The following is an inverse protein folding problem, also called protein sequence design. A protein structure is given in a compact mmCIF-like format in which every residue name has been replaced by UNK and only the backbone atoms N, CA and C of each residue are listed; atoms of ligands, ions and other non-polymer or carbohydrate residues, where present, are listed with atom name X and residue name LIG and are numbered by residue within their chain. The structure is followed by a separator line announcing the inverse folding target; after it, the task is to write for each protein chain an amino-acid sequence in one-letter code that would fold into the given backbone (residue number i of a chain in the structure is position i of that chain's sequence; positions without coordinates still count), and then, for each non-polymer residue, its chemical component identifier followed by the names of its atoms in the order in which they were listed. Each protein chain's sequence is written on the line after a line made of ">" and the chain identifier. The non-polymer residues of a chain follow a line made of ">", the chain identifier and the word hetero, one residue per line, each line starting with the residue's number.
data_IF_037040487489
#
_entry.id   IF_037040487489
#
_cell.length_a   1.000
_cell.length_b   1.000
_cell.length_c   1.000
_cell.angle_alpha   90.00
_cell.angle_beta   90.00
_cell.angle_gamma   90.00
#
_symmetry.space_group_name_H-M   'P 1'
#
loop_
_entity.id
_entity.type
_entity.pdbx_description
1 polymer ?
#
# COMPACT_ATOMS: atom_id res chain seq x y z
N UNK A 1 -55.62 -9.05 -28.39
CA UNK A 1 -55.61 -9.98 -27.65
C UNK A 1 -55.01 -11.08 -27.82
N UNK A 2 -53.85 -11.85 -27.62
CA UNK A 2 -54.00 -13.42 -27.90
C UNK A 2 -52.34 -13.68 -28.91
N UNK A 3 -51.17 -13.79 -28.68
CA UNK A 3 -50.09 -14.18 -29.35
C UNK A 3 -50.31 -15.32 -29.79
N UNK A 4 -50.07 -16.12 -31.31
CA UNK A 4 -48.94 -17.26 -31.37
C UNK A 4 -49.03 -17.59 -32.80
N UNK A 5 -47.97 -17.46 -33.44
CA UNK A 5 -47.47 -18.51 -34.33
C UNK A 5 -46.28 -18.60 -34.82
N UNK A 6 -45.16 -19.41 -33.88
CA UNK A 6 -44.79 -20.67 -34.30
C UNK A 6 -44.65 -20.71 -35.78
N UNK A 7 -43.53 -21.39 -35.67
CA UNK A 7 -43.04 -22.25 -36.98
C UNK A 7 -40.94 -22.63 -36.81
N UNK A 8 -40.92 -23.86 -36.41
CA UNK A 8 -39.80 -24.73 -36.99
C UNK A 8 -38.57 -24.14 -37.06
N UNK A 9 -37.31 -24.82 -36.50
CA UNK A 9 -37.08 -26.42 -36.48
C UNK A 9 -35.75 -26.65 -37.63
N UNK A 10 -34.51 -26.94 -37.33
CA UNK A 10 -33.55 -27.83 -37.57
C UNK A 10 -32.55 -28.19 -36.85
N UNK A 11 -32.23 -29.00 -36.85
CA UNK A 11 -31.16 -30.30 -36.44
C UNK A 11 -29.42 -29.67 -36.94
N UNK A 12 -28.93 -30.71 -35.49
CA UNK A 12 -27.39 -30.97 -35.71
C UNK A 12 -26.27 -30.02 -36.05
N UNK A 13 -25.75 -29.75 -36.52
CA UNK A 13 -24.07 -29.93 -36.77
C UNK A 13 -22.93 -29.54 -35.75
N UNK A 14 -22.79 -30.84 -35.22
CA UNK A 14 -21.66 -31.37 -34.33
C UNK A 14 -20.52 -31.04 -35.22
N UNK A 15 -19.62 -29.62 -34.33
CA UNK A 15 -18.61 -29.20 -34.47
C UNK A 15 -17.77 -29.14 -33.18
N UNK A 16 -16.96 -30.35 -33.02
CA UNK A 16 -15.96 -30.82 -31.98
C UNK A 16 -14.85 -29.66 -32.50
N UNK A 17 -14.77 -28.46 -31.51
CA UNK A 17 -14.02 -27.53 -30.94
C UNK A 17 -13.76 -28.10 -30.00
N UNK A 18 -12.20 -28.56 -29.78
CA UNK A 18 -11.30 -28.96 -28.62
C UNK A 18 -11.07 -27.48 -27.57
N UNK A 19 -11.43 -27.26 -26.99
CA UNK A 19 -11.91 -26.46 -25.86
C UNK A 19 -10.53 -26.94 -24.44
N UNK A 20 -9.18 -26.75 -24.41
CA UNK A 20 -8.75 -26.51 -23.25
C UNK A 20 -9.09 -26.06 -22.68
N UNK A 21 -9.24 -26.88 -21.06
CA UNK A 21 -9.97 -26.94 -20.00
C UNK A 21 -8.75 -25.19 -19.08
N UNK A 22 -9.14 -24.41 -19.52
CA UNK A 22 -8.32 -22.99 -18.61
C UNK A 22 -9.34 -23.22 -17.10
N UNK A 23 -8.58 -23.85 -16.06
CA UNK A 23 -9.35 -24.10 -15.07
C UNK A 23 -9.81 -22.39 -14.52
N UNK A 24 -11.06 -22.04 -14.42
CA UNK A 24 -11.79 -21.43 -13.86
C UNK A 24 -10.86 -21.36 -12.34
N UNK A 25 -10.80 -20.66 -11.25
CA UNK A 25 -10.76 -20.85 -10.18
C UNK A 25 -12.01 -20.21 -9.57
N UNK A 26 -12.87 -21.55 -8.74
CA UNK A 26 -14.14 -21.51 -8.75
C UNK A 26 -14.01 -20.77 -7.06
N UNK A 27 -15.31 -19.81 -7.45
CA UNK A 27 -15.18 -18.88 -6.41
C UNK A 27 -15.72 -19.79 -4.54
N UNK A 28 -16.19 -20.26 -5.32
CA UNK A 28 -16.94 -21.82 -4.05
C UNK A 28 -16.34 -22.74 -4.07
N UNK A 29 -15.86 -22.71 -2.87
CA UNK A 29 -14.88 -24.51 -1.88
C UNK A 29 -16.48 -25.49 -1.57
N UNK A 30 -16.85 -26.27 -2.21
CA UNK A 30 -17.48 -27.51 -1.29
C UNK A 30 -16.99 -28.28 -0.48
N UNK A 31 -17.49 -27.78 0.76
CA UNK A 31 -16.68 -28.81 2.13
C UNK A 31 -17.58 -29.87 2.70
N UNK A 32 -17.40 -31.08 3.15
CA UNK A 32 -17.78 -32.34 3.95
C UNK A 32 -17.44 -32.43 5.51
N UNK A 33 -18.22 -32.41 6.11
CA UNK A 33 -18.11 -31.89 7.69
C UNK A 33 -18.88 -33.57 8.62
N UNK A 34 -17.74 -34.39 8.96
CA UNK A 34 -17.94 -35.63 9.83
C UNK A 34 -17.79 -35.42 11.04
N UNK A 35 -18.91 -35.54 11.83
CA UNK A 35 -19.28 -36.37 13.04
C UNK A 35 -18.18 -37.35 13.44
N UNK A 36 -17.62 -37.58 14.80
CA UNK A 36 -17.22 -38.94 15.16
C UNK A 36 -17.91 -40.01 15.49
N UNK A 37 -19.47 -39.43 15.70
CA UNK A 37 -20.37 -39.97 15.98
C UNK A 37 -21.45 -40.89 15.47
N UNK A 38 -21.50 -40.37 14.33
CA UNK A 38 -22.43 -40.32 13.14
C UNK A 38 -22.01 -40.62 11.81
N UNK A 39 -21.97 -41.64 10.75
CA UNK A 39 -21.85 -41.65 10.00
C UNK A 39 -22.37 -40.89 8.52
N UNK A 40 -23.40 -39.55 9.14
CA UNK A 40 -23.88 -38.33 8.19
C UNK A 40 -23.14 -37.58 7.97
N UNK A 41 -22.74 -37.32 6.57
CA UNK A 41 -21.61 -36.31 6.40
C UNK A 41 -22.64 -35.22 5.90
N UNK A 42 -21.95 -33.96 6.61
CA UNK A 42 -22.96 -32.46 6.32
C UNK A 42 -22.19 -31.84 5.46
N UNK A 43 -22.81 -31.63 4.02
CA UNK A 43 -22.12 -30.81 2.54
C UNK A 43 -22.20 -29.46 2.99
N UNK A 44 -21.47 -28.62 2.90
CA UNK A 44 -21.69 -27.21 3.02
C UNK A 44 -21.07 -26.78 1.45
N UNK A 45 -21.48 -25.55 1.03
CA UNK A 45 -21.11 -24.96 -0.52
C UNK A 45 -20.31 -23.31 0.61
N UNK A 46 -19.00 -23.26 0.41
CA UNK A 46 -18.83 -21.88 0.86
C UNK A 46 -17.49 -21.04 -0.01
N UNK A 47 -17.89 -19.96 0.23
CA UNK A 47 -17.00 -19.23 -0.69
C UNK A 47 -15.37 -18.82 0.06
N UNK A 48 -14.41 -19.15 -0.86
CA UNK A 48 -13.32 -19.45 -0.44
C UNK A 48 -12.64 -17.93 0.34
N UNK A 49 -13.24 -17.08 0.20
CA UNK A 49 -12.82 -15.20 0.58
C UNK A 49 -13.68 -15.35 1.95
N UNK A 50 -14.33 -16.03 2.84
CA UNK A 50 -15.07 -16.04 4.20
C UNK A 50 -15.07 -16.39 4.88
N UNK A 51 -14.88 -16.36 5.84
CA UNK A 51 -14.76 -16.69 7.25
C UNK A 51 -15.80 -18.34 7.42
N UNK A 52 -15.09 -19.29 8.01
CA UNK A 52 -15.57 -20.41 8.04
C UNK A 52 -16.10 -20.43 9.43
N UNK A 53 -16.57 -19.33 10.25
CA UNK A 53 -17.08 -18.96 11.45
C UNK A 53 -18.64 -19.56 11.23
N UNK A 54 -19.05 -18.97 10.14
CA UNK A 54 -20.61 -19.31 9.46
C UNK A 54 -21.03 -20.74 9.10
N UNK A 55 -20.04 -21.67 8.59
CA UNK A 55 -19.86 -22.79 8.35
C UNK A 55 -20.19 -23.82 10.02
N UNK A 56 -19.02 -23.14 11.03
CA UNK A 56 -19.38 -23.87 12.16
C UNK A 56 -20.44 -23.54 13.07
N UNK A 57 -21.06 -22.10 12.84
CA UNK A 57 -22.47 -21.98 13.71
C UNK A 57 -23.56 -23.28 12.71
N UNK A 58 -23.27 -23.12 11.30
CA UNK A 58 -24.50 -23.41 10.77
C UNK A 58 -24.45 -24.95 11.56
N UNK A 59 -22.93 -25.97 11.33
CA UNK A 59 -23.20 -26.83 11.72
C UNK A 59 -23.84 -27.88 13.18
N UNK A 60 -23.05 -26.14 13.76
CA UNK A 60 -23.84 -26.83 15.67
C UNK A 60 -25.32 -26.62 15.82
N UNK A 61 -25.70 -25.31 15.00
CA UNK A 61 -26.93 -25.45 15.38
C UNK A 61 -28.05 -26.43 14.71
N UNK A 62 -27.29 -27.32 13.37
CA UNK A 62 -28.11 -28.32 12.83
C UNK A 62 -28.24 -29.31 14.31
N UNK A 63 -26.90 -29.68 14.79
CA UNK A 63 -27.03 -30.57 16.18
C UNK A 63 -27.85 -29.95 17.41
N UNK A 64 -28.26 -28.95 17.34
CA UNK A 64 -28.96 -28.43 18.79
C UNK A 64 -27.83 -27.90 19.41
N UNK A 65 -26.99 -27.98 19.78
CA UNK A 65 -25.45 -27.62 21.07
C UNK A 65 -24.56 -26.56 20.40
N UNK A 66 -24.11 -25.79 21.60
CA UNK A 66 -23.57 -24.51 21.43
C UNK A 66 -21.63 -24.72 20.54
N UNK A 67 -21.77 -23.31 19.96
CA UNK A 67 -20.72 -23.61 19.08
C UNK A 67 -18.83 -23.89 19.93
N UNK A 68 -19.06 -23.99 20.92
CA UNK A 68 -17.49 -24.04 21.55
C UNK A 68 -18.04 -25.49 22.15
N UNK A 69 -18.65 -26.60 22.10
CA UNK A 69 -18.73 -27.90 22.03
C UNK A 69 -18.17 -28.69 21.14
N UNK A 70 -17.95 -27.97 19.77
CA UNK A 70 -17.15 -29.07 18.58
C UNK A 70 -16.05 -28.67 18.70
N UNK A 71 -14.96 -29.47 18.40
CA UNK A 71 -13.44 -28.57 17.76
C UNK A 71 -13.43 -29.60 16.12
N UNK A 72 -13.64 -28.54 15.04
CA UNK A 72 -12.89 -28.68 14.49
C UNK A 72 -11.92 -28.78 13.42
N UNK A 73 -11.30 -29.76 12.92
CA UNK A 73 -9.95 -30.42 12.42
C UNK A 73 -10.60 -30.56 10.51
N UNK A 74 -9.03 -30.20 10.20
CA UNK A 74 -8.44 -30.72 8.77
C UNK A 74 -7.56 -30.82 8.97
N UNK A 75 -7.37 -32.11 8.12
CA UNK A 75 -5.85 -32.88 8.06
C UNK A 75 -5.18 -32.86 9.80
N UNK A 76 -5.82 -33.17 10.50
CA UNK A 76 -5.34 -32.80 11.88
C UNK A 76 -5.10 -31.66 12.66
N UNK A 77 -4.73 -30.53 11.88
CA UNK A 77 -4.94 -29.22 12.00
C UNK A 77 -6.18 -28.81 12.64
N UNK A 78 -6.08 -27.80 13.81
CA UNK A 78 -7.35 -27.54 14.35
C UNK A 78 -7.63 -26.46 13.36
N UNK A 79 -9.28 -25.72 12.82
CA UNK A 79 -9.30 -24.84 11.94
C UNK A 79 -10.05 -24.28 13.36
N UNK A 80 -10.16 -22.55 13.35
CA UNK A 80 -10.67 -21.69 13.77
C UNK A 80 -12.00 -20.65 13.27
N UNK A 81 -12.41 -20.05 13.38
CA UNK A 81 -13.86 -19.44 13.37
C UNK A 81 -12.76 -18.56 12.14
N UNK A 82 -12.04 -18.07 12.30
CA UNK A 82 -11.22 -16.64 11.53
C UNK A 82 -10.84 -17.31 10.45
N UNK A 83 -10.27 -18.28 10.22
CA UNK A 83 -9.47 -18.89 8.91
C UNK A 83 -10.86 -19.29 7.75
N UNK A 84 -9.89 -18.72 6.79
CA UNK A 84 -10.37 -19.10 5.19
C UNK A 84 -10.26 -20.24 4.63
N UNK A 85 -10.95 -20.60 3.90
CA UNK A 85 -10.92 -21.67 3.12
C UNK A 85 -9.44 -21.39 2.16
N UNK A 86 -9.05 -20.42 1.58
CA UNK A 86 -8.21 -19.82 0.68
C UNK A 86 -6.92 -20.16 1.70
N UNK A 87 -7.10 -19.99 2.79
CA UNK A 87 -5.76 -19.65 3.84
C UNK A 87 -5.25 -21.32 4.44
N UNK A 88 -6.18 -22.43 4.04
CA UNK A 88 -6.24 -23.91 4.66
C UNK A 88 -6.24 -24.55 3.10
N UNK A 89 -5.76 -23.69 2.30
CA UNK A 89 -5.58 -24.56 1.05
C UNK A 89 -7.17 -25.54 0.66
N UNK A 90 -8.39 -25.55 1.31
CA UNK A 90 -9.30 -26.36 1.05
C UNK A 90 -9.97 -26.43 -0.24
N UNK A 91 -9.91 -28.11 -0.65
CA UNK A 91 -10.03 -27.90 -2.38
C UNK A 91 -11.80 -28.47 -2.27
N UNK A 92 -12.33 -28.86 -3.28
CA UNK A 92 -13.20 -28.90 -3.49
C UNK A 92 -13.96 -31.00 -3.03
N UNK A 93 -14.65 -30.84 -1.98
CA UNK A 93 -14.47 -32.16 -1.61
C UNK A 93 -13.89 -32.46 -0.52
N UNK A 94 -13.84 -31.71 0.01
CA UNK A 94 -12.46 -31.82 1.19
C UNK A 94 -13.39 -32.15 2.58
N UNK A 95 -12.32 -32.75 3.73
CA UNK A 95 -13.35 -33.43 4.44
C UNK A 95 -12.81 -32.63 6.24
N UNK A 96 -13.88 -31.94 7.30
CA UNK A 96 -13.55 -31.62 7.94
C UNK A 96 -13.81 -32.62 8.93
N UNK A 97 -13.35 -32.82 10.13
CA UNK A 97 -13.83 -33.78 11.64
C UNK A 97 -13.69 -33.05 12.40
N UNK A 98 -15.47 -32.86 12.79
CA UNK A 98 -15.97 -32.52 14.44
C UNK A 98 -16.18 -33.00 15.10
N UNK A 99 -15.22 -32.64 16.08
CA UNK A 99 -14.81 -33.92 16.93
C UNK A 99 -15.79 -33.04 18.38
N UNK A 100 -16.50 -33.68 19.14
CA UNK A 100 -17.42 -33.41 20.37
C UNK A 100 -16.40 -33.19 21.33
N UNK A 101 -15.85 -31.85 21.64
CA UNK A 101 -15.68 -31.76 23.20
C UNK A 101 -16.72 -32.66 24.17
N UNK A 102 -15.36 -33.92 24.91
CA UNK A 102 -16.04 -34.10 25.96
C UNK A 102 -15.96 -33.13 27.01
N UNK A 103 -17.06 -32.60 27.35
CA UNK A 103 -16.95 -31.93 28.69
C UNK A 103 -17.11 -33.27 29.68
N UNK A 104 -16.54 -33.62 30.36
CA UNK A 104 -15.74 -34.49 31.35
C UNK A 104 -16.31 -32.92 32.40
N UNK A 105 -17.12 -33.43 33.73
CA UNK A 105 -17.19 -32.41 34.88
C UNK A 105 -15.68 -32.28 34.91
N UNK A 106 -14.93 -31.43 34.78
CA UNK A 106 -13.37 -30.97 35.49
C UNK A 106 -13.68 -29.55 35.73
N UNK A 107 -14.34 -29.68 36.95
CA UNK A 107 -14.17 -28.51 37.78
C UNK A 107 -12.83 -28.74 38.20
N UNK A 108 -11.62 -27.88 37.64
CA UNK A 108 -10.50 -27.96 37.82
C UNK A 108 -9.50 -28.65 38.68
N UNK A 109 -8.85 -29.87 37.46
CA UNK A 109 -7.65 -30.03 37.65
C UNK A 109 -6.52 -28.37 37.18
N UNK A 110 -6.62 -27.54 37.34
CA UNK A 110 -5.32 -26.56 37.50
C UNK A 110 -4.62 -27.19 38.70
N UNK A 111 -3.34 -27.34 38.66
CA UNK A 111 -2.20 -27.47 39.49
C UNK A 111 -2.46 -26.36 40.26
N UNK A 112 -2.46 -26.92 42.06
CA UNK A 112 -2.76 -25.20 42.79
C UNK A 112 -1.23 -25.33 43.03
N UNK A 113 -0.64 -24.08 43.00
CA UNK A 113 0.75 -24.04 43.46
C UNK A 113 0.48 -23.34 44.43
N UNK A 114 1.03 -23.74 45.41
CA UNK A 114 0.96 -23.60 47.14
C UNK A 114 2.44 -23.69 47.67
N UNK A 115 2.71 -22.34 48.33
CA UNK A 115 4.26 -22.71 49.54
C UNK A 115 4.18 -23.69 50.42
N UNK A 116 5.04 -24.13 50.36
CA UNK A 116 4.84 -25.75 51.49
C UNK A 116 5.18 -25.30 53.07
N UNK A 117 5.76 -24.13 53.07
CA UNK A 117 6.23 -23.32 54.41
C UNK A 117 4.77 -22.67 55.64
N UNK A 118 4.49 -21.82 54.43
CA UNK A 118 2.95 -21.58 55.02
C UNK A 118 1.87 -22.50 55.19
N UNK A 119 2.21 -23.50 54.05
CA UNK A 119 1.15 -23.84 53.99
C UNK A 119 0.91 -25.19 55.64
N UNK A 120 2.22 -25.43 55.90
CA UNK A 120 2.13 -26.10 57.06
C UNK A 120 2.31 -25.30 58.40
N UNK A 121 2.28 -24.21 58.73
CA UNK A 121 2.00 -22.96 59.55
C UNK A 121 0.34 -23.10 59.59
N UNK A 122 -0.42 -23.24 58.67
CA UNK A 122 -1.86 -23.17 58.96
C UNK A 122 -2.27 -24.10 59.10
N UNK A 123 -1.65 -25.20 58.50
CA UNK A 123 -1.87 -26.93 59.26
C UNK A 123 -1.46 -27.23 60.80
N UNK A 124 -0.31 -26.45 61.46
CA UNK A 124 -0.04 -26.10 62.82
C UNK A 124 -1.10 -25.50 63.62
N UNK A 125 -1.71 -24.04 62.70
CA UNK A 125 -2.74 -23.50 63.37
C UNK A 125 -4.13 -24.43 63.66
N UNK A 126 -4.03 -25.47 62.98
CA UNK A 126 -5.30 -26.37 63.01
C UNK A 126 -6.21 -26.25 62.07
N UNK A 127 -6.25 -25.31 60.90
CA UNK A 127 -6.79 -25.58 59.49
C UNK A 127 -6.52 -26.70 59.12
N UNK A 128 -7.60 -27.38 57.60
CA UNK A 128 -7.61 -28.60 57.18
C UNK A 128 -6.98 -28.15 55.76
N UNK A 129 -5.73 -29.36 55.16
CA UNK A 129 -5.03 -29.19 54.53
C UNK A 129 -5.48 -28.65 52.97
N UNK A 130 -6.95 -29.27 52.41
CA UNK A 130 -7.70 -28.43 51.29
C UNK A 130 -7.86 -26.71 51.82
N UNK A 131 -7.99 -26.29 52.58
CA UNK A 131 -8.70 -25.02 53.10
C UNK A 131 -7.53 -24.23 53.20
N UNK A 132 -6.64 -24.11 53.64
CA UNK A 132 -5.12 -23.79 53.49
C UNK A 132 -4.27 -23.90 52.30
N UNK A 133 -4.48 -24.62 51.39
CA UNK A 133 -4.26 -25.12 49.94
C UNK A 133 -5.83 -23.76 49.24
N UNK A 134 -6.53 -23.85 49.33
CA UNK A 134 -7.17 -22.57 48.78
C UNK A 134 -6.95 -21.23 48.73
N UNK A 135 -7.14 -21.18 50.48
CA UNK A 135 -6.68 -19.83 50.71
C UNK A 135 -5.44 -19.51 50.49
N UNK A 136 -4.36 -19.85 49.91
CA UNK A 136 -2.90 -19.86 49.88
C UNK A 136 -2.87 -19.77 47.93
N UNK A 137 -3.49 -20.39 47.29
CA UNK A 137 -3.89 -20.20 46.25
C UNK A 137 -4.80 -18.74 45.83
N UNK A 138 -5.48 -18.56 46.68
CA UNK A 138 -6.43 -17.35 46.41
C UNK A 138 -5.77 -15.90 46.56
N UNK A 139 -4.75 -16.52 48.14
CA UNK A 139 -4.54 -14.84 48.42
C UNK A 139 -3.04 -15.06 47.81
N UNK A 140 -2.66 -15.83 46.75
CA UNK A 140 -1.47 -15.35 46.18
C UNK A 140 -0.20 -15.65 46.36
N UNK A 141 0.14 -17.12 47.37
CA UNK A 141 1.05 -17.34 48.57
C UNK A 141 1.46 -16.42 49.25
N UNK A 142 0.69 -14.81 49.26
CA UNK A 142 1.29 -13.43 49.43
C UNK A 142 2.40 -13.58 51.30
N UNK A 143 1.42 -14.33 52.58
CA UNK A 143 2.03 -14.12 53.84
C UNK A 143 0.48 -14.78 54.37
N UNK A 144 1.07 -15.06 55.69
CA UNK A 144 0.29 -16.67 56.24
C UNK A 144 -1.01 -15.05 56.80
N UNK A 145 -1.02 -14.17 56.96
CA UNK A 145 -1.94 -13.44 57.79
C UNK A 145 -3.31 -13.34 56.49
N UNK A 146 -2.67 -12.59 55.21
CA UNK A 146 -3.60 -13.14 53.86
C UNK A 146 -4.34 -14.04 53.71
N UNK A 147 -3.65 -15.38 54.23
CA UNK A 147 -4.14 -16.74 53.95
C UNK A 147 -5.02 -16.92 55.47
N UNK A 148 -5.33 -16.48 56.15
CA UNK A 148 -5.79 -16.65 57.42
C UNK A 148 -7.35 -15.87 57.12
N UNK A 149 -7.05 -14.52 56.71
CA UNK A 149 -8.66 -13.65 56.13
C UNK A 149 -8.93 -14.07 55.45
N UNK A 150 -8.67 -15.08 54.47
CA UNK A 150 -9.50 -15.34 53.13
C UNK A 150 -10.21 -16.48 53.86
N UNK A 151 -9.42 -17.68 54.72
CA UNK A 151 -10.10 -18.42 55.46
C UNK A 151 -11.47 -18.18 56.53
N UNK A 152 -11.50 -17.11 56.79
CA UNK A 152 -12.06 -16.31 57.56
C UNK A 152 -13.80 -16.07 57.03
N UNK A 153 -13.53 -15.03 55.61
CA UNK A 153 -14.47 -14.58 54.79
C UNK A 153 -15.03 -16.02 54.14
N UNK A 154 -14.39 -17.01 54.53
CA UNK A 154 -15.06 -18.15 53.33
C UNK A 154 -15.27 -19.40 54.02
N UNK A 155 -15.35 -18.95 55.43
CA UNK A 155 -15.69 -20.39 56.63
C UNK A 155 -17.09 -21.24 56.99
N UNK A 156 -17.89 -20.50 56.11
CA UNK A 156 -18.95 -21.49 55.82
C UNK A 156 -18.99 -22.17 54.01
N UNK A 157 -18.17 -22.04 53.39
CA UNK A 157 -18.33 -22.71 51.91
C UNK A 157 -17.54 -23.86 52.03
N UNK A 158 -18.24 -24.96 52.07
CA UNK A 158 -18.47 -26.62 52.15
C UNK A 158 -17.40 -27.18 51.04
N UNK A 159 -17.31 -26.20 49.73
CA UNK A 159 -16.82 -26.77 48.88
C UNK A 159 -15.36 -26.45 48.95
N UNK A 160 -14.74 -25.86 49.70
CA UNK A 160 -13.41 -25.52 49.80
C UNK A 160 -12.62 -26.22 50.67
N UNK A 161 -13.25 -27.71 51.47
CA UNK A 161 -12.95 -28.67 52.00
C UNK A 161 -12.75 -30.22 51.30
N UNK A 162 -12.82 -29.70 50.08
CA UNK A 162 -12.41 -30.73 49.29
C UNK A 162 -10.78 -30.39 48.48
N UNK A 163 -10.17 -31.95 48.74
CA UNK A 163 -8.78 -31.51 49.12
C UNK A 163 -8.17 -31.31 46.79
N UNK A 164 -7.22 -30.69 46.61
CA UNK A 164 -7.13 -29.96 45.07
C UNK A 164 -5.87 -30.88 44.61
N UNK A 165 -5.80 -30.88 43.41
CA UNK A 165 -4.10 -31.34 42.92
C UNK A 165 -3.37 -30.51 43.26
N UNK A 166 -2.43 -30.32 44.45
CA UNK A 166 -1.31 -29.60 44.68
C UNK A 166 -0.09 -29.73 44.34
N UNK A 167 0.49 -28.61 43.75
CA UNK A 167 1.56 -28.84 42.79
C UNK A 167 2.40 -28.06 43.93
N UNK A 168 3.13 -28.05 44.28
CA UNK A 168 4.43 -28.00 45.64
C UNK A 168 5.63 -27.09 45.23
N UNK A 169 5.72 -25.70 45.16
CA UNK A 169 6.93 -24.70 44.89
C UNK A 169 7.89 -25.14 45.74
N UNK A 170 8.80 -25.99 45.68
CA UNK A 170 9.57 -25.71 46.78
C UNK A 170 10.72 -24.50 46.73
N UNK A 171 9.98 -23.24 47.31
CA UNK A 171 11.42 -22.15 47.83
C UNK A 171 11.40 -22.96 49.19
N UNK A 172 12.88 -22.98 48.76
CA UNK A 172 13.96 -24.14 49.73
C UNK A 172 13.99 -23.25 50.66
N UNK A 173 13.65 -23.14 51.93
CA UNK A 173 14.10 -22.66 52.94
C UNK A 173 15.58 -22.98 53.53
N UNK A 174 16.52 -22.17 53.04
CA UNK A 174 17.86 -22.85 53.41
C UNK A 174 18.82 -23.41 54.11
N UNK A 175 19.08 -24.15 53.30
CA UNK A 175 20.15 -24.90 54.48
C UNK A 175 21.29 -24.09 55.15
N UNK A 176 21.78 -23.98 56.49
CA UNK A 176 22.04 -23.16 57.30
C UNK A 176 23.97 -23.06 56.40
N UNK A 177 23.97 -22.00 56.10
CA UNK A 177 25.59 -22.10 55.36
C UNK A 177 26.52 -22.27 56.23
N UNK A 178 27.37 -23.41 56.18
CA UNK A 178 28.69 -23.62 56.42
C UNK A 178 29.64 -23.82 55.52
N UNK A 179 30.60 -22.53 55.03
CA UNK A 179 31.57 -22.87 54.12
C UNK A 179 31.54 -23.01 52.92
N UNK A 180 30.94 -22.35 52.21
CA UNK A 180 31.48 -21.56 50.85
C UNK A 180 31.42 -20.17 50.30
N UNK A 181 31.95 -19.30 51.02
CA UNK A 181 31.70 -17.86 51.30
C UNK A 181 29.76 -17.41 49.99
N UNK A 182 29.06 -17.22 51.33
CA UNK A 182 27.69 -16.99 50.80
C UNK A 182 27.67 -15.25 49.85
N UNK A 183 28.95 -14.59 50.19
CA UNK A 183 29.52 -13.56 49.43
C UNK A 183 29.29 -13.88 47.80
N UNK A 184 29.98 -14.73 47.36
CA UNK A 184 30.59 -15.37 45.90
C UNK A 184 29.19 -15.88 45.13
N UNK A 185 28.17 -16.98 46.01
CA UNK A 185 26.88 -17.24 45.36
C UNK A 185 25.70 -15.83 45.50
N UNK A 186 26.00 -14.91 46.19
CA UNK A 186 25.56 -13.38 46.18
C UNK A 186 25.74 -12.82 44.67
N UNK A 187 27.27 -12.82 44.95
CA UNK A 187 27.52 -12.24 43.33
C UNK A 187 26.94 -12.30 42.27
N UNK A 188 27.59 -14.07 42.53
CA UNK A 188 26.37 -14.60 41.05
C UNK A 188 25.18 -14.98 40.41
N UNK A 189 24.39 -14.47 41.86
CA UNK A 189 23.31 -14.48 41.77
C UNK A 189 22.66 -12.94 41.16
N UNK A 190 23.40 -11.44 41.42
CA UNK A 190 23.51 -10.71 40.86
C UNK A 190 23.61 -10.44 39.88
N UNK A 191 24.67 -10.82 39.44
CA UNK A 191 25.35 -10.73 37.87
C UNK A 191 24.33 -11.61 37.28
N UNK A 192 23.80 -12.66 37.27
CA UNK A 192 22.78 -13.68 36.69
C UNK A 192 21.16 -13.17 36.60
N UNK A 193 21.15 -11.86 37.80
CA UNK A 193 19.56 -11.01 37.50
C UNK A 193 19.72 -10.26 36.70
N UNK A 194 20.89 -9.30 36.65
CA UNK A 194 21.84 -8.28 35.76
C UNK A 194 21.57 -8.29 33.82
N UNK A 195 21.92 -10.07 34.12
CA UNK A 195 22.27 -10.52 32.41
C UNK A 195 21.05 -10.46 32.00
N UNK A 196 19.99 -10.94 33.25
CA UNK A 196 18.56 -11.28 32.62
C UNK A 196 17.64 -9.71 32.36
N UNK A 197 18.15 -8.96 33.25
CA UNK A 197 17.70 -7.73 32.92
C UNK A 197 17.97 -6.66 31.39
N UNK A 198 19.18 -7.35 31.05
CA UNK A 198 19.53 -6.78 29.70
C UNK A 198 19.31 -7.16 28.50
N UNK A 199 19.59 -8.73 28.76
CA UNK A 199 18.41 -10.02 27.83
C UNK A 199 16.86 -8.96 27.84
N UNK A 200 16.22 -8.80 29.07
CA UNK A 200 14.71 -8.22 28.54
C UNK A 200 15.01 -6.84 27.94
N UNK A 201 16.01 -5.80 28.58
CA UNK A 201 15.79 -4.33 27.99
C UNK A 201 16.43 -4.90 26.62
N UNK A 202 17.43 -5.62 26.22
CA UNK A 202 17.86 -5.69 24.26
C UNK A 202 16.67 -6.80 23.67
N UNK A 203 15.74 -7.43 24.36
CA UNK A 203 14.30 -8.11 23.71
C UNK A 203 13.32 -6.99 23.23
N UNK A 204 13.42 -6.00 24.53
CA UNK A 204 12.23 -5.07 24.52
C UNK A 204 12.53 -3.75 23.18
N UNK A 205 13.87 -3.61 23.31
CA UNK A 205 14.52 -2.34 22.18
C UNK A 205 14.54 -2.97 20.98
N UNK A 206 14.60 -4.64 20.86
CA UNK A 206 14.08 -4.77 19.15
C UNK A 206 12.86 -5.20 19.52
N UNK A 207 12.12 -5.48 19.88
CA UNK A 207 10.24 -5.65 20.09
C UNK A 207 10.05 -3.85 19.49
N UNK A 208 10.41 -3.21 20.08
CA UNK A 208 9.87 -1.74 19.56
C UNK A 208 10.59 -1.31 18.19
N UNK A 209 12.04 -1.56 18.35
CA UNK A 209 11.91 -1.20 16.72
C UNK A 209 11.60 -2.07 15.66
N UNK A 210 11.34 -3.67 16.06
CA UNK A 210 10.07 -4.32 15.18
C UNK A 210 8.99 -3.50 14.79
N UNK A 211 8.07 -3.19 15.86
CA UNK A 211 6.71 -2.62 15.74
C UNK A 211 6.92 -1.32 14.79
N UNK A 212 8.06 -0.47 15.26
CA UNK A 212 8.14 0.98 14.53
C UNK A 212 8.43 0.50 13.11
N UNK A 213 9.59 -0.71 12.86
CA UNK A 213 9.05 -1.02 11.71
C UNK A 213 7.95 -1.33 10.61
N UNK A 214 6.98 -2.32 11.73
CA UNK A 214 5.58 -2.50 11.16
C UNK A 214 4.79 -1.31 10.71
N UNK A 215 4.78 -0.14 11.95
CA UNK A 215 4.16 1.07 11.41
C UNK A 215 4.45 2.12 10.42
N UNK A 216 6.27 1.55 10.03
CA UNK A 216 6.62 2.44 8.75
C UNK A 216 6.17 1.41 7.58
N UNK A 217 6.38 0.14 7.69
CA UNK A 217 5.88 -0.89 6.35
C UNK A 217 4.44 -0.34 6.10
N UNK A 218 3.44 -0.67 7.36
CA UNK A 218 2.14 -0.35 7.22
C UNK A 218 2.01 1.26 6.45
N UNK A 219 2.54 2.39 6.81
CA UNK A 219 2.48 3.48 6.38
C UNK A 219 2.69 3.41 4.37
N UNK A 220 3.98 2.47 4.30
CA UNK A 220 4.42 2.79 2.89
C UNK A 220 3.18 1.81 2.28
N UNK A 221 2.66 0.73 2.34
CA UNK A 221 1.81 -0.19 2.13
C UNK A 221 0.33 0.78 2.03
N UNK A 222 -0.02 1.57 2.93
CA UNK A 222 -1.33 2.39 2.57
C UNK A 222 -1.11 3.99 1.74
N UNK A 223 0.17 3.88 1.72
CA UNK A 223 0.41 4.91 0.28
C UNK A 223 0.91 4.20 -1.10
N UNK A 224 1.08 3.03 -0.97
CA UNK A 224 1.52 2.31 -2.35
C UNK A 224 -0.48 1.88 -2.84
N UNK A 225 -1.12 1.26 -1.55
CA UNK A 225 -2.47 0.58 -2.28
C UNK A 225 -3.36 2.27 -2.27
N UNK A 226 -3.03 3.24 -2.08
CA UNK A 226 -3.51 4.85 -2.58
C UNK A 226 -3.04 5.32 -3.69
N UNK A 227 -2.14 4.88 -4.12
CA UNK A 227 -1.38 5.00 -5.67
C UNK A 227 -1.37 4.08 -6.50
N UNK A 228 -2.11 2.93 -6.37
CA UNK A 228 -2.90 1.99 -7.53
C UNK A 228 -4.22 2.04 -7.45
N UNK A 229 -4.93 3.17 -6.18
CA UNK A 229 -6.00 3.39 -6.27
C UNK A 229 -6.23 4.05 -7.56
N UNK A 230 -5.45 5.59 -7.29
CA UNK A 230 -5.29 6.77 -7.87
C UNK A 230 -4.98 6.16 -9.45
N UNK A 231 -4.38 5.43 -9.35
CA UNK A 231 -3.46 5.13 -11.63
C UNK A 231 -5.39 4.30 -11.46
N UNK A 232 -5.77 3.76 -11.20
CA UNK A 232 -6.89 2.57 -11.64
C UNK A 232 -7.76 4.07 -12.12
N UNK A 233 -8.65 5.11 -11.12
CA UNK A 233 -9.07 5.78 -11.19
C UNK A 233 -8.77 6.56 -12.35
N UNK A 234 -7.53 7.32 -12.65
CA UNK A 234 -6.96 7.25 -13.81
C UNK A 234 -7.14 7.02 -15.46
N UNK A 235 -6.87 5.69 -15.29
CA UNK A 235 -7.31 4.71 -16.14
C UNK A 235 -8.77 4.30 -16.45
N UNK A 236 -9.31 4.08 -15.62
CA UNK A 236 -10.91 4.40 -15.78
C UNK A 236 -11.70 5.58 -16.51
N UNK A 237 -11.08 7.01 -15.69
CA UNK A 237 -11.24 8.04 -16.44
C UNK A 237 -10.72 8.34 -18.06
N UNK A 238 -9.61 8.31 -18.02
CA UNK A 238 -9.14 7.86 -19.67
C UNK A 238 -9.93 7.19 -21.11
N UNK A 239 -10.36 5.78 -20.24
CA UNK A 239 -10.86 5.14 -20.94
C UNK A 239 -12.29 5.12 -21.12
N UNK A 240 -13.28 6.01 -20.55
CA UNK A 240 -14.47 6.95 -20.42
C UNK A 240 -14.21 7.78 -21.76
N UNK A 241 -12.63 8.82 -21.53
CA UNK A 241 -13.13 9.77 -22.48
C UNK A 241 -12.57 9.23 -24.21
N UNK A 242 -12.14 8.25 -23.95
CA UNK A 242 -11.48 7.06 -25.27
C UNK A 242 -12.70 6.89 -25.92
N UNK A 243 -13.77 6.23 -24.96
CA UNK A 243 -15.16 5.52 -25.38
C UNK A 243 -15.85 6.54 -26.13
N UNK A 244 -15.83 7.87 -25.27
CA UNK A 244 -17.19 9.10 -25.55
C UNK A 244 -16.60 9.48 -27.12
N UNK A 245 -15.02 9.37 -27.45
CA UNK A 245 -14.61 9.82 -28.82
C UNK A 245 -14.65 9.12 -30.19
N UNK A 246 -14.73 7.50 -29.40
CA UNK A 246 -15.01 6.65 -30.13
C UNK A 246 -16.47 6.68 -30.49
N UNK A 247 -17.29 6.31 -29.85
CA UNK A 247 -18.54 6.81 -29.92
C UNK A 247 -19.37 8.29 -31.04
N UNK A 248 -18.41 8.97 -30.33
CA UNK A 248 -19.14 10.46 -31.38
C UNK A 248 -18.00 10.34 -32.40
N UNK A 249 -16.73 9.48 -32.89
CA UNK A 249 -16.80 9.06 -34.24
C UNK A 249 -17.49 8.34 -35.07
N UNK A 250 -17.90 7.43 -34.60
CA UNK A 250 -19.08 6.35 -35.10
C UNK A 250 -20.12 7.43 -35.08
N UNK A 251 -20.49 8.61 -34.37
CA UNK A 251 -21.80 9.08 -34.97
C UNK A 251 -21.97 10.17 -36.20
N UNK A 252 -20.62 10.94 -36.23
CA UNK A 252 -20.16 11.18 -36.87
C UNK A 252 -19.55 10.59 -38.90
N UNK A 253 -19.57 9.65 -38.78
CA UNK A 253 -19.10 8.81 -39.98
C UNK A 253 -21.15 7.96 -40.18
N UNK A 254 -21.95 7.63 -39.23
CA UNK A 254 -22.97 7.64 -39.65
C UNK A 254 -23.49 8.48 -40.00
N UNK A 255 -23.35 10.13 -39.85
CA UNK A 255 -24.32 10.90 -40.48
C UNK A 255 -23.64 11.30 -41.87
N UNK A 256 -22.05 11.17 -41.86
CA UNK A 256 -21.33 11.29 -42.98
C UNK A 256 -21.90 10.21 -44.19
N UNK A 257 -22.02 9.07 -43.49
CA UNK A 257 -22.55 8.26 -44.63
C UNK A 257 -24.26 8.53 -45.32
N UNK A 258 -24.84 8.87 -44.35
CA UNK A 258 -26.34 9.50 -44.44
C UNK A 258 -26.52 10.83 -45.78
N UNK A 259 -25.64 11.84 -45.53
CA UNK A 259 -24.82 12.74 -45.94
C UNK A 259 -24.75 12.22 -47.75
N UNK A 260 -23.82 11.69 -47.69
CA UNK A 260 -23.06 10.93 -48.87
C UNK A 260 -24.47 9.91 -49.83
N UNK A 261 -25.17 9.32 -49.04
CA UNK A 261 -26.40 8.72 -49.42
C UNK A 261 -27.65 9.37 -50.17
N UNK A 262 -27.90 10.66 -48.95
CA UNK A 262 -28.54 11.58 -49.87
C UNK A 262 -28.60 12.09 -51.23
N UNK A 263 -26.95 12.75 -50.48
CA UNK A 263 -26.51 13.14 -52.06
C UNK A 263 -26.35 12.44 -53.23
N UNK A 264 -26.39 11.29 -53.21
CA UNK A 264 -26.43 10.20 -54.10
C UNK A 264 -27.85 10.09 -54.95
N UNK A 265 -28.75 10.08 -54.13
CA UNK A 265 -30.46 9.55 -54.30
C UNK A 265 -30.67 11.05 -54.46
N UNK A 266 -30.23 12.20 -54.31
CA UNK A 266 -30.67 13.62 -54.97
C UNK A 266 -29.96 13.21 -56.42
N UNK A 267 -28.71 12.99 -56.42
CA UNK A 267 -28.57 12.54 -57.85
C UNK A 267 -28.89 12.11 -58.86
N UNK A 268 -29.13 10.95 -58.38
CA UNK A 268 -30.32 9.71 -59.04
C UNK A 268 -31.86 10.61 -59.40
N UNK A 269 -32.64 11.23 -58.59
CA UNK A 269 -33.80 11.98 -59.01
C UNK A 269 -33.44 12.81 -59.81
N UNK A 270 -32.32 13.59 -59.84
CA UNK A 270 -32.25 15.00 -60.27
C UNK A 270 -31.58 14.44 -62.00
N UNK A 271 -31.75 13.48 -62.76
CA UNK A 271 -31.34 12.86 -64.08
C UNK A 271 -30.52 13.78 -65.01
N UNK A 272 -29.26 13.85 -64.83
CA UNK A 272 -28.77 13.80 -65.92
C UNK A 272 -26.86 13.10 -66.11
N UNK A 273 -27.00 13.12 -67.17
CA UNK A 273 -25.90 12.27 -67.42
C UNK A 273 -24.25 12.72 -67.48
N UNK A 274 -23.18 11.85 -66.99
CA UNK A 274 -21.81 12.17 -67.24
C UNK A 274 -21.57 12.75 -68.67
N UNK A 275 -20.77 13.78 -68.57
CA UNK A 275 -19.57 13.99 -69.37
C UNK A 275 -18.80 15.28 -68.77
N UNK A 276 -17.15 15.48 -69.61
CA UNK A 276 -16.26 15.55 -69.18
C UNK A 276 -15.77 16.85 -69.09
N UNK A 277 -14.34 17.13 -68.58
CA UNK A 277 -13.46 18.59 -69.43
C UNK A 277 -13.94 19.65 -67.76
N UNK A 278 -13.03 19.76 -66.91
CA UNK A 278 -11.83 20.83 -66.83
C UNK A 278 -12.47 22.51 -67.32
N UNK A 279 -12.24 23.27 -66.18
CA UNK A 279 -11.67 24.47 -65.51
C UNK A 279 -11.31 24.79 -64.46
N UNK A 280 -10.67 25.27 -64.27
CA UNK A 280 -9.79 26.37 -63.11
C UNK A 280 -10.38 26.55 -61.61
N UNK A 281 -9.21 26.48 -60.54
CA UNK A 281 -8.49 27.41 -60.46
C UNK A 281 -6.92 27.36 -59.74
N UNK A 282 -5.85 26.83 -60.15
CA UNK A 282 -4.84 27.14 -59.65
C UNK A 282 -4.59 27.38 -57.88
N UNK A 283 -3.62 26.55 -57.14
CA UNK A 283 -2.66 26.94 -56.61
C UNK A 283 -1.67 25.86 -56.54
N UNK A 284 -0.33 25.48 -57.06
CA UNK A 284 0.81 24.61 -56.57
C UNK A 284 1.40 24.97 -55.33
N UNK A 285 2.03 24.25 -54.70
CA UNK A 285 2.90 24.68 -53.87
C UNK A 285 3.84 23.09 -53.92
N UNK A 286 4.94 23.68 -54.31
CA UNK A 286 6.23 23.22 -54.68
C UNK A 286 7.52 23.33 -53.49
N UNK A 287 7.89 22.75 -53.10
CA UNK A 287 9.28 23.18 -52.76
C UNK A 287 9.94 23.92 -52.36
N UNK A 288 10.99 24.34 -51.55
CA UNK A 288 12.01 24.99 -50.97
C UNK A 288 12.56 26.20 -52.33
N UNK A 289 13.03 27.20 -51.54
CA UNK A 289 14.36 28.27 -51.64
C UNK A 289 14.09 28.97 -50.49
N UNK A 290 15.91 29.01 -50.30
CA UNK A 290 16.37 29.39 -48.71
C UNK A 290 16.25 31.20 -48.63
N UNK A 291 16.39 31.71 -47.66
CA UNK A 291 17.12 33.13 -46.81
C UNK A 291 16.00 34.05 -47.26
N UNK A 292 14.96 34.34 -46.44
CA UNK A 292 14.59 35.72 -45.79
C UNK A 292 14.38 35.93 -44.05
N UNK A 293 15.54 36.06 -43.81
CA UNK A 293 15.47 36.46 -42.21
C UNK A 293 14.57 37.60 -42.10
N UNK A 294 13.51 38.21 -41.56
CA UNK A 294 13.83 39.21 -40.09
C UNK A 294 12.26 39.40 -39.72
N UNK A 295 12.30 39.26 -38.69
CA UNK A 295 11.22 39.52 -38.15
C UNK A 295 9.72 39.55 -37.56
N UNK A 296 8.99 38.97 -36.87
CA UNK A 296 8.06 39.25 -35.81
C UNK A 296 7.88 37.94 -35.15
N UNK A 297 9.03 37.74 -33.78
CA UNK A 297 8.42 36.25 -33.30
C UNK A 297 7.53 36.47 -32.17
N UNK A 298 6.38 36.66 -31.79
CA UNK A 298 5.31 35.98 -30.35
C UNK A 298 4.57 34.92 -30.64
N UNK A 299 5.61 33.86 -30.05
CA UNK A 299 4.82 32.95 -30.25
C UNK A 299 5.64 32.20 -28.37
N UNK A 300 4.95 32.15 -27.66
CA UNK A 300 5.34 31.66 -26.37
C UNK A 300 5.81 30.03 -26.15
N UNK A 301 6.12 29.70 -27.37
CA UNK A 301 6.82 28.24 -28.05
C UNK A 301 8.49 28.91 -27.82
N UNK A 302 8.67 29.55 -28.45
CA UNK A 302 10.26 29.96 -28.45
C UNK A 302 10.92 30.52 -27.30
N UNK A 303 10.77 31.01 -26.42
CA UNK A 303 11.24 31.13 -25.40
C UNK A 303 11.19 29.93 -24.80
N UNK A 304 9.83 29.02 -24.29
CA UNK A 304 9.83 27.96 -23.15
C UNK A 304 10.99 26.93 -23.84
N UNK A 305 11.21 27.30 -25.48
CA UNK A 305 12.31 25.89 -25.75
C UNK A 305 13.66 26.72 -26.06
N UNK A 306 13.98 27.38 -25.98
CA UNK A 306 15.21 28.40 -25.68
C UNK A 306 15.77 28.10 -23.89
N UNK A 307 14.70 28.23 -23.39
CA UNK A 307 14.63 27.65 -21.69
C UNK A 307 15.05 26.19 -21.60
N UNK A 308 14.33 25.44 -22.30
CA UNK A 308 14.63 23.91 -22.58
C UNK A 308 16.18 23.84 -22.91
N UNK A 309 16.80 24.02 -23.93
CA UNK A 309 17.93 24.32 -24.55
C UNK A 309 19.12 24.80 -23.90
N UNK A 310 18.47 26.22 -22.92
CA UNK A 310 19.92 26.87 -21.77
C UNK A 310 19.90 25.29 -20.73
N UNK A 311 18.96 24.07 -20.17
CA UNK A 311 18.99 23.43 -19.08
C UNK A 311 19.55 21.87 -19.65
N UNK A 312 19.47 21.91 -21.54
CA UNK A 312 20.25 20.76 -22.09
C UNK A 312 21.97 21.35 -22.11
N UNK A 313 21.84 22.13 -22.42
CA UNK A 313 23.08 22.96 -22.46
C UNK A 313 24.07 22.51 -21.10
N UNK A 314 23.40 23.13 -19.92
CA UNK A 314 23.99 22.72 -18.83
C UNK A 314 24.15 21.61 -18.50
N UNK A 315 23.06 20.15 -18.79
CA UNK A 315 23.62 19.28 -18.68
C UNK A 315 24.66 18.04 -19.74
N UNK A 316 24.24 18.98 -20.66
CA UNK A 316 25.56 18.15 -21.43
C UNK A 316 26.68 18.52 -21.32
N UNK A 317 27.03 19.88 -21.29
CA UNK A 317 28.54 20.42 -20.54
C UNK A 317 29.24 19.65 -19.67
N UNK A 318 28.26 19.54 -18.63
CA UNK A 318 28.42 19.29 -17.22
C UNK A 318 27.88 17.42 -17.20
N UNK A 319 28.20 17.16 -18.26
CA UNK A 319 27.94 15.45 -18.15
C UNK A 319 29.03 14.31 -17.79
N UNK A 320 29.95 15.32 -17.38
CA UNK A 320 31.04 14.61 -17.03
C UNK A 320 31.02 14.70 -14.80
N UNK A 321 30.33 15.53 -14.89
CA UNK A 321 29.87 16.15 -13.61
C UNK A 321 29.34 14.91 -12.79
N UNK A 322 29.21 14.86 -11.32
CA UNK A 322 28.35 14.42 -10.60
C UNK A 322 26.73 14.77 -11.05
N UNK A 323 25.62 13.61 -11.12
CA UNK A 323 24.47 13.91 -11.70
C UNK A 323 23.39 14.83 -10.63
N UNK A 324 24.45 14.60 -9.28
CA UNK A 324 23.42 15.38 -7.86
C UNK A 324 23.88 16.58 -8.33
N UNK A 325 25.04 17.02 -8.88
CA UNK A 325 25.25 18.77 -8.48
C UNK A 325 24.73 19.41 -9.80
N UNK A 326 24.54 18.88 -11.08
CA UNK A 326 23.56 19.61 -12.14
C UNK A 326 22.33 19.34 -11.63
N UNK A 327 21.55 18.56 -10.53
CA UNK A 327 20.43 18.56 -10.17
C UNK A 327 20.49 19.11 -8.95
N UNK A 328 21.08 19.43 -7.99
CA UNK A 328 21.73 20.52 -6.98
C UNK A 328 20.94 22.34 -7.55
N UNK A 329 21.63 22.42 -8.92
CA UNK A 329 21.61 23.29 -9.83
C UNK A 329 20.01 23.53 -10.01
N UNK A 330 19.39 22.78 -10.76
CA UNK A 330 18.03 22.79 -10.91
C UNK A 330 17.27 23.25 -9.93
N UNK A 331 17.31 22.56 -8.99
CA UNK A 331 16.52 22.29 -7.82
C UNK A 331 16.91 23.92 -7.32
N UNK A 332 18.43 24.40 -7.05
CA UNK A 332 18.33 26.11 -6.83
C UNK A 332 17.71 27.15 -7.44
N UNK A 333 17.81 26.97 -8.78
CA UNK A 333 16.96 27.60 -9.83
C UNK A 333 15.33 27.52 -9.51
N UNK A 334 15.08 26.21 -9.38
CA UNK A 334 13.35 26.12 -9.22
C UNK A 334 13.10 27.03 -8.30
N UNK A 335 14.00 26.81 -6.92
CA UNK A 335 13.33 27.72 -5.75
C UNK A 335 13.93 29.00 -5.94
N UNK A 336 14.01 29.46 -6.47
CA UNK A 336 14.06 31.03 -7.34
C UNK A 336 13.42 31.60 -8.04
N UNK A 337 13.17 30.96 -9.16
CA UNK A 337 11.82 31.12 -9.72
C UNK A 337 10.58 30.67 -9.10
N UNK A 338 10.33 29.97 -8.39
CA UNK A 338 9.13 29.45 -7.64
C UNK A 338 8.39 30.54 -6.58
N UNK A 339 9.59 31.25 -5.60
CA UNK A 339 9.61 32.25 -5.04
C UNK A 339 9.14 33.18 -5.67
N UNK A 340 9.57 33.81 -6.80
CA UNK A 340 9.14 35.11 -7.79
C UNK A 340 7.96 34.89 -7.84
N UNK A 341 7.68 33.56 -8.55
CA UNK A 341 6.21 33.80 -9.15
C UNK A 341 5.25 33.73 -7.69
N UNK A 342 5.80 32.99 -6.68
CA UNK A 342 4.35 33.01 -5.34
C UNK A 342 4.53 34.32 -4.48
N UNK A 343 5.60 35.41 -5.12
CA UNK A 343 5.57 36.20 -3.78
C UNK A 343 6.19 37.28 -5.10
N UNK A 344 5.19 37.88 -5.79
CA UNK A 344 6.05 38.85 -6.54
C UNK A 344 5.99 40.41 -6.41
N UNK A 345 5.26 40.64 -4.91
CA UNK A 345 5.73 41.70 -4.19
C UNK A 345 6.81 41.76 -3.35
N UNK A 346 7.23 40.62 -2.89
CA UNK A 346 8.34 40.72 -2.27
C UNK A 346 9.68 41.33 -3.12
N UNK A 347 10.25 42.62 -2.60
CA UNK A 347 12.10 42.79 -3.47
C UNK A 347 12.86 41.90 -3.30
N UNK A 348 12.58 41.14 -2.09
CA UNK A 348 13.57 40.21 -1.70
C UNK A 348 13.83 38.95 -2.32
N UNK A 349 12.74 38.30 -3.53
CA UNK A 349 12.84 37.24 -4.17
C UNK A 349 12.53 37.41 -5.51
N UNK A 350 13.01 39.14 -5.77
CA UNK A 350 13.18 39.67 -7.25
C UNK A 350 14.64 39.80 -7.49
N UNK A 351 15.50 40.35 -6.06
CA UNK A 351 16.87 40.72 -6.56
C UNK A 351 17.60 39.39 -6.02
N UNK A 352 18.55 39.13 -6.62
CA UNK A 352 19.66 37.77 -6.22
C UNK A 352 21.18 38.51 -6.15
N UNK A 353 21.86 38.32 -5.18
CA UNK A 353 23.35 38.33 -5.25
C UNK A 353 24.32 37.45 -5.96
N UNK A 354 25.04 37.08 -7.01
CA UNK A 354 25.68 37.21 -7.10
C UNK A 354 26.92 36.08 -6.60
N UNK A 355 27.25 37.01 -5.61
CA UNK A 355 28.37 36.81 -5.02
C UNK A 355 28.03 36.00 -4.09
N UNK A 356 26.78 35.67 -3.49
CA UNK A 356 26.47 34.53 -2.70
C UNK A 356 26.76 33.23 -2.95
N UNK A 357 27.81 33.04 -2.06
CA UNK A 357 28.49 31.45 -1.94
C UNK A 357 27.57 30.27 -2.20
N UNK A 358 26.39 30.39 -1.90
CA UNK A 358 25.50 29.18 -2.45
C UNK A 358 24.79 29.39 -3.60
N UNK A 359 24.61 30.61 -3.81
CA UNK A 359 24.51 30.91 -5.43
C UNK A 359 25.47 30.66 -6.36
N UNK A 360 25.86 31.06 -6.53
CA UNK A 360 27.72 30.84 -7.18
C UNK A 360 28.56 29.64 -7.21
N UNK A 361 28.22 28.48 -6.17
CA UNK A 361 28.42 27.55 -6.43
C UNK A 361 27.61 26.17 -6.83
N UNK A 362 26.28 26.61 -6.96
CA UNK A 362 25.66 25.79 -7.45
C UNK A 362 24.77 26.20 -8.88
N UNK A 363 24.75 27.63 -9.32
CA UNK A 363 23.81 28.26 -10.59
C UNK A 363 25.15 29.30 -11.01
N UNK A 364 25.94 30.61 -10.22
CA UNK A 364 26.62 31.39 -10.94
C UNK A 364 27.86 31.07 -11.37
N UNK A 365 28.32 29.73 -11.07
CA UNK A 365 29.54 29.06 -11.57
C UNK A 365 28.97 28.62 -13.34
N UNK A 366 27.97 28.59 -13.41
CA UNK A 366 27.04 28.06 -14.68
C UNK A 366 26.84 28.88 -15.48
N UNK A 367 27.75 29.66 -16.60
CA UNK A 367 27.09 30.67 -17.91
C UNK A 367 25.79 30.58 -18.32
N UNK A 368 25.16 29.70 -18.63
CA UNK A 368 23.89 28.63 -18.91
C UNK A 368 22.57 28.85 -17.83
N UNK A 369 23.08 29.09 -16.63
CA UNK A 369 22.63 29.16 -15.30
C UNK A 369 22.18 30.53 -15.12
N UNK A 370 22.72 31.26 -15.62
CA UNK A 370 22.74 32.95 -15.70
C UNK A 370 21.88 33.49 -16.67
N UNK A 371 22.15 32.67 -17.81
CA UNK A 371 21.34 33.28 -19.23
C UNK A 371 19.99 32.53 -18.81
N UNK A 372 19.72 31.26 -18.29
CA UNK A 372 18.19 30.81 -17.83
C UNK A 372 17.56 31.85 -17.52
N UNK A 373 18.83 32.31 -16.30
CA UNK A 373 17.71 33.39 -15.24
C UNK A 373 17.66 35.05 -16.09
N UNK A 374 18.14 35.46 -17.15
CA UNK A 374 17.69 35.96 -18.35
C UNK A 374 16.49 35.79 -18.80
N UNK A 375 16.63 34.86 -19.69
CA UNK A 375 15.10 34.37 -20.36
C UNK A 375 13.90 34.29 -18.98
N UNK A 376 14.25 34.05 -17.92
CA UNK A 376 13.11 33.96 -17.03
C UNK A 376 12.77 35.31 -16.29
N UNK A 377 13.49 36.76 -17.10
CA UNK A 377 13.31 38.28 -16.89
C UNK A 377 14.04 38.84 -15.81
N UNK A 378 15.21 37.96 -15.19
CA UNK A 378 16.20 38.95 -14.51
C UNK A 378 16.93 39.80 -15.12
N UNK A 379 17.15 40.42 -14.81
CA UNK A 379 18.27 41.25 -15.84
C UNK A 379 19.09 41.58 -14.86
N UNK A 380 20.90 41.42 -15.66
CA UNK A 380 22.02 41.71 -14.64
C UNK A 380 21.87 43.65 -14.77
N UNK A 381 21.96 44.02 -13.32
CA UNK A 381 21.95 45.26 -13.27
C UNK A 381 23.37 45.89 -13.46
N UNK A 382 23.67 46.76 -14.62
CA UNK A 382 25.18 47.09 -15.19
C UNK A 382 25.77 47.26 -13.90
N UNK A 383 27.09 47.04 -13.68
CA UNK A 383 28.39 47.51 -12.33
C UNK A 383 27.61 47.07 -11.12
N UNK A 384 26.52 46.48 -11.02
CA UNK A 384 26.02 45.88 -9.65
C UNK A 384 26.07 44.07 -9.84
N UNK A 385 26.50 43.12 -9.11
CA UNK A 385 26.64 41.86 -8.75
C UNK A 385 25.46 41.34 -8.62
N UNK A 386 24.20 41.92 -8.63
CA UNK A 386 22.88 41.89 -8.74
C UNK A 386 22.10 41.28 -9.80
N UNK A 387 21.27 40.12 -9.89
CA UNK A 387 20.17 40.17 -10.55
C UNK A 387 18.84 40.24 -10.18
N UNK A 388 18.69 41.69 -11.14
CA UNK A 388 17.02 41.76 -10.62
C UNK A 388 15.73 41.75 -11.72
N UNK A 389 14.71 41.53 -10.71
CA UNK A 389 13.38 41.29 -11.86
C UNK A 389 12.36 42.49 -11.37
N UNK A 390 12.69 42.87 -13.00
CA UNK A 390 11.44 44.46 -12.35
C UNK A 390 10.01 44.18 -12.15
N UNK A 391 9.19 44.86 -11.68
CA UNK A 391 7.95 44.17 -11.18
C UNK A 391 6.89 44.44 -12.45
N UNK A 392 7.15 45.86 -13.37
CA UNK A 392 6.79 45.55 -14.78
C UNK A 392 6.87 44.72 -16.26
N UNK A 393 8.31 43.89 -15.71
CA UNK A 393 8.59 42.91 -16.36
C UNK A 393 8.30 41.01 -16.33
N UNK A 394 7.76 41.10 -14.70
CA UNK A 394 7.14 39.69 -14.13
C UNK A 394 6.45 39.31 -14.75
N UNK A 395 6.34 39.02 -16.01
CA UNK A 395 5.51 37.60 -16.43
C UNK A 395 5.43 36.56 -15.35
N UNK A 396 4.43 36.83 -14.86
CA UNK A 396 3.63 35.24 -13.98
C UNK A 396 3.83 33.94 -14.46
N UNK A 397 3.03 33.89 -16.12
CA UNK A 397 3.38 32.71 -17.18
C UNK A 397 4.56 32.44 -17.36
N UNK A 398 5.32 33.61 -17.98
CA UNK A 398 6.82 32.50 -17.86
C UNK A 398 7.87 32.14 -17.04
N UNK A 399 7.72 32.58 -15.68
CA UNK A 399 8.20 31.94 -14.46
C UNK A 399 7.38 30.68 -14.19
N UNK A 400 6.16 30.47 -14.46
CA UNK A 400 5.35 29.46 -14.02
C UNK A 400 6.14 28.15 -14.87
N UNK A 401 5.85 28.74 -16.49
CA UNK A 401 6.68 27.61 -17.56
C UNK A 401 7.94 27.45 -17.22
N UNK A 402 8.96 28.61 -17.39
CA UNK A 402 9.95 28.14 -16.50
C UNK A 402 10.29 27.18 -15.15
N UNK A 403 9.48 27.18 -14.11
CA UNK A 403 9.21 26.26 -13.27
C UNK A 403 8.83 25.07 -13.75
N UNK A 404 7.78 24.85 -14.75
CA UNK A 404 7.37 23.67 -15.05
C UNK A 404 8.60 22.83 -15.72
N UNK A 405 9.45 23.36 -16.84
CA UNK A 405 10.30 22.74 -17.32
C UNK A 405 11.34 22.33 -16.34
N UNK A 406 12.18 23.13 -15.49
CA UNK A 406 12.80 22.84 -14.40
C UNK A 406 12.31 21.34 -13.71
N UNK A 407 11.14 22.08 -13.15
CA UNK A 407 10.85 20.59 -12.73
C UNK A 407 10.41 19.04 -13.68
N UNK A 408 10.36 19.44 -15.08
CA UNK A 408 10.41 18.40 -16.02
C UNK A 408 12.15 17.96 -16.20
N UNK A 409 12.99 18.51 -15.93
CA UNK A 409 14.24 18.69 -16.06
C UNK A 409 14.80 17.72 -15.05
N UNK A 410 14.34 18.12 -13.68
CA UNK A 410 14.83 17.47 -12.44
C UNK A 410 13.92 15.97 -12.27
N UNK A 411 12.43 15.67 -12.94
CA UNK A 411 12.01 14.65 -12.79
C UNK A 411 12.41 13.50 -13.89
N UNK A 412 12.99 13.73 -15.33
CA UNK A 412 13.47 13.48 -15.94
C UNK A 412 14.46 13.01 -16.34
N UNK A 413 15.10 11.97 -15.67
CA UNK A 413 16.72 11.78 -16.06
C UNK A 413 16.94 12.15 -17.60
N UNK A 414 16.15 11.76 -19.06
CA UNK A 414 16.44 11.87 -20.21
C UNK A 414 16.36 13.17 -20.60
N UNK A 415 15.85 14.52 -19.96
CA UNK A 415 15.50 15.57 -20.23
C UNK A 415 16.23 15.97 -21.69
N UNK A 416 16.00 15.89 -22.70
CA UNK A 416 16.63 16.40 -23.51
C UNK A 416 17.88 15.35 -24.15
N UNK A 417 17.78 14.41 -24.06
CA UNK A 417 18.77 13.54 -24.87
C UNK A 417 18.46 13.21 -26.08
N UNK A 418 16.68 13.57 -26.42
CA UNK A 418 16.16 12.69 -27.71
C UNK A 418 16.27 13.68 -29.03
N UNK A 419 17.08 14.83 -28.90
CA UNK A 419 16.62 15.10 -29.55
C UNK A 419 18.15 15.89 -30.73
N UNK A 420 18.98 15.58 -30.43
CA UNK A 420 20.66 15.96 -30.92
C UNK A 420 21.43 14.69 -31.37
N UNK A 421 20.85 13.40 -31.61
CA UNK A 421 21.41 12.29 -33.03
C UNK A 421 21.35 13.06 -34.41
N UNK A 422 20.71 13.80 -34.91
CA UNK A 422 20.22 14.44 -36.11
C UNK A 422 20.79 15.42 -36.75
N UNK A 423 21.67 16.25 -36.19
CA UNK A 423 22.60 17.45 -36.54
C UNK A 423 24.00 17.33 -36.69
N UNK A 424 24.66 16.28 -36.20
CA UNK A 424 25.93 16.31 -36.39
C UNK A 424 26.37 15.35 -37.63
N UNK A 425 25.70 15.01 -37.77
CA UNK A 425 25.98 14.36 -39.41
C UNK A 425 25.99 14.86 -40.42
N UNK A 426 25.99 16.50 -40.38
CA UNK A 426 25.43 16.78 -41.99
C UNK A 426 26.56 17.81 -42.27
N UNK A 427 27.80 17.53 -41.42
CA UNK A 427 29.08 18.54 -41.37
C UNK A 427 30.58 17.74 -41.74
N UNK A 428 30.18 16.70 -42.03
CA UNK A 428 31.34 15.80 -42.54
C UNK A 428 31.28 15.84 -44.05
#
# INVERSE_FOLDING_TARGET
>A
MSTKRRAYGSNDVKIEGKKRKVESESTHVTLKVKAQDKEEVSVFEVRRNVKLQKLMEFYTKMRGVEWNTFRFLFDGSRIREYHTPDELELKDGDEIDAMLRQLSEETENAAIEVNRGLLKELEDMGFSMARASWALHHSGNSSLEAAVNWIIDHENDSQFEKMPLVEFNIEIESPNPSDETAENAQARAKELMEQARKLREEEETKREREREKERIRAGKEMMETKRIAEENERKRNIALREAEKDEEKKAREKVMLKVNADKLERKRRRGLPTETESASTSIKVSLLDSKRIEMSSSRPASKAEEMRECLRSLRRNHKDEDPRITRRAFETLLMIVRNAAKKPDEERYRRIRLKNRLFHERVGRYKEGIEFMELCGFKREEGSEFLSLSYHDADINRLRDAAFQLKSAITNPFFGLLSTEAEEDREK
#
